data_IF_428751237851
#
_entry.id   IF_428751237851
#
_cell.length_a   1.000
_cell.length_b   1.000
_cell.length_c   1.000
_cell.angle_alpha   90.00
_cell.angle_beta   90.00
_cell.angle_gamma   90.00
#
_symmetry.space_group_name_H-M   'P 1'
#
loop_
_entity.id
_entity.type
_entity.pdbx_description
1 polymer ?
#
# COMPACT_ATOMS: atom_id res chain seq x y z
N UNK A 1 1.79 8.56 18.64
CA UNK A 1 1.19 9.71 17.53
C UNK A 1 1.39 8.75 16.28
N UNK A 2 0.57 8.81 15.18
CA UNK A 2 -0.28 8.25 13.99
C UNK A 2 1.26 8.38 13.03
N UNK A 3 1.51 7.11 12.41
CA UNK A 3 2.66 7.83 11.47
C UNK A 3 1.90 7.92 9.91
N UNK A 4 2.81 9.32 9.55
CA UNK A 4 2.07 9.49 7.91
C UNK A 4 2.83 8.33 6.77
N UNK A 5 2.10 8.15 5.89
CA UNK A 5 2.20 7.12 5.07
C UNK A 5 3.55 8.16 3.63
N UNK A 6 4.43 7.31 3.89
CA UNK A 6 5.55 7.84 2.73
C UNK A 6 5.92 6.86 1.80
N UNK A 7 6.58 7.31 0.82
CA UNK A 7 6.77 6.93 -0.41
C UNK A 7 8.01 5.15 -0.05
N UNK A 8 8.26 4.25 -0.07
CA UNK A 8 8.83 2.75 -0.05
C UNK A 8 7.92 2.29 1.14
N UNK A 9 6.75 3.23 2.01
CA UNK A 9 6.22 2.02 3.01
C UNK A 9 5.15 1.08 2.89
N UNK A 10 5.03 -0.19 3.48
CA UNK A 10 4.13 -0.74 3.58
C UNK A 10 2.66 -0.43 4.04
N UNK A 11 1.68 0.03 3.18
CA UNK A 11 0.54 0.40 3.88
C UNK A 11 -0.53 -0.35 3.89
N UNK A 12 -1.78 -0.31 4.64
CA UNK A 12 -2.75 -0.79 4.80
C UNK A 12 -4.22 0.45 3.79
N UNK A 13 -4.10 -0.24 2.45
CA UNK A 13 -5.22 0.80 2.09
C UNK A 13 -6.65 0.41 1.16
N UNK A 14 -7.15 0.90 0.79
CA UNK A 14 -8.51 0.75 0.25
C UNK A 14 -8.29 1.35 -0.97
N UNK A 15 -9.07 0.73 -2.30
CA UNK A 15 -8.25 1.04 -3.69
C UNK A 15 -10.45 1.07 -3.99
N UNK A 16 -11.24 2.55 -3.88
CA UNK A 16 -12.76 2.01 -4.23
C UNK A 16 -13.67 1.36 -3.13
N UNK A 17 -12.66 1.16 -2.14
CA UNK A 17 -13.48 0.79 -1.01
C UNK A 17 -12.74 -0.50 -1.08
N UNK A 18 -12.13 -1.62 -1.75
CA UNK A 18 -11.21 -2.74 -1.82
C UNK A 18 -10.08 -2.61 -0.72
N UNK A 19 -9.82 -3.44 0.26
CA UNK A 19 -8.67 -3.40 0.78
C UNK A 19 -7.39 -3.94 0.54
N UNK A 20 -6.17 -3.51 0.86
CA UNK A 20 -5.37 -3.94 0.25
C UNK A 20 -3.90 -3.81 0.78
N UNK A 21 -2.92 -4.41 1.16
CA UNK A 21 -1.75 -4.38 1.83
C UNK A 21 -0.74 -4.45 0.61
N UNK A 22 -0.04 -3.17 0.11
CA UNK A 22 1.19 -2.84 -0.73
C UNK A 22 2.21 -1.81 -0.30
N UNK A 23 2.86 -1.41 -0.90
CA UNK A 23 4.23 -0.74 -0.74
C UNK A 23 3.58 0.25 -1.60
N UNK A 24 3.44 1.35 -0.93
CA UNK A 24 3.02 2.79 -1.30
C UNK A 24 4.16 3.26 -2.33
N UNK A 25 4.06 3.80 -3.64
CA UNK A 25 4.65 4.72 -4.04
C UNK A 25 3.91 5.72 -4.60
N UNK A 26 4.94 7.15 -4.53
CA UNK A 26 4.77 8.03 -4.89
C UNK A 26 5.38 8.95 -6.02
N UNK A 27 6.45 8.57 -6.15
CA UNK A 27 7.34 8.33 -7.20
C UNK A 27 8.06 7.98 -7.90
N UNK A 28 7.87 7.65 -9.85
CA UNK A 28 7.27 8.97 -10.72
C UNK A 28 6.28 8.96 -10.71
N UNK A 29 5.53 8.28 -10.21
CA UNK A 29 3.69 7.69 -10.83
C UNK A 29 3.31 7.05 -9.29
N UNK A 30 2.10 7.73 -8.74
CA UNK A 30 1.35 6.90 -7.72
C UNK A 30 1.26 5.87 -7.90
N UNK A 31 1.38 5.09 -7.30
CA UNK A 31 1.09 3.20 -7.16
C UNK A 31 1.24 2.35 -6.07
N UNK A 32 0.18 1.16 -5.81
CA UNK A 32 0.38 0.18 -5.23
C UNK A 32 0.91 -0.81 -5.64
N UNK A 33 2.92 -1.00 -5.00
CA UNK A 33 3.13 -2.22 -5.53
C UNK A 33 3.27 -3.54 -4.79
N UNK A 34 2.71 -4.41 -5.48
CA UNK A 34 3.26 -5.50 -5.07
C UNK A 34 4.55 -6.19 -4.56
N UNK A 35 4.33 -6.72 -3.79
CA UNK A 35 5.82 -7.77 -3.30
C UNK A 35 5.94 -8.92 -3.94
N UNK A 36 5.01 -9.23 -4.91
CA UNK A 36 5.00 -10.65 -5.37
C UNK A 36 4.89 -10.54 -7.00
N UNK A 37 6.03 -11.04 -7.71
CA UNK A 37 6.29 -11.02 -8.86
C UNK A 37 5.19 -11.72 -9.78
N UNK A 38 3.76 -12.26 -9.28
CA UNK A 38 3.07 -13.14 -10.18
C UNK A 38 2.20 -11.82 -9.94
N UNK A 39 1.93 -10.63 -9.23
CA UNK A 39 0.41 -9.60 -9.25
C UNK A 39 0.95 -8.14 -10.11
N UNK A 40 0.30 -7.50 -10.64
CA UNK A 40 0.67 -6.12 -11.01
C UNK A 40 0.23 -4.86 -10.13
N UNK A 41 1.51 -4.28 -10.14
CA UNK A 41 0.97 -3.18 -9.55
C UNK A 41 -0.08 -2.44 -9.92
N UNK A 42 -0.77 -1.69 -8.73
CA UNK A 42 -2.08 -0.85 -9.17
C UNK A 42 -1.54 0.50 -8.96
N UNK A 43 -1.54 1.38 -10.58
CA UNK A 43 -1.66 2.50 -10.48
C UNK A 43 -2.44 3.45 -10.39
N UNK A 44 -2.39 4.66 -9.49
CA UNK A 44 -3.70 5.39 -8.71
C UNK A 44 -4.02 6.52 -9.83
N UNK A 45 -5.04 6.53 -10.28
CA UNK A 45 -5.56 7.28 -11.58
C UNK A 45 -5.98 8.51 -10.46
N UNK A 46 -6.69 9.53 -11.23
CA UNK A 46 -7.29 10.67 -10.84
C UNK A 46 -8.37 10.30 -10.33
N UNK A 47 -8.92 9.37 -10.79
CA UNK A 47 -10.56 8.90 -10.70
C UNK A 47 -10.67 7.90 -9.61
N UNK A 48 -9.50 6.92 -9.44
CA UNK A 48 -9.11 6.04 -8.38
C UNK A 48 -9.61 6.87 -6.70
N UNK A 49 -10.23 6.08 -5.87
CA UNK A 49 -10.22 6.68 -4.70
C UNK A 49 -9.52 5.51 -3.75
N UNK A 50 -8.25 6.63 -3.62
CA UNK A 50 -6.99 5.99 -2.22
C UNK A 50 -7.40 6.43 -1.01
N UNK A 51 -7.88 5.37 -0.20
CA UNK A 51 -7.89 5.41 0.74
C UNK A 51 -6.46 5.24 1.92
N UNK A 52 -5.94 5.58 2.68
CA UNK A 52 -4.46 5.27 3.61
C UNK A 52 -5.32 4.92 4.62
N UNK A 53 -5.10 3.95 5.56
CA UNK A 53 -5.48 3.94 7.08
C UNK A 53 -4.29 3.97 8.27
N UNK A 54 -3.08 3.29 7.58
CA UNK A 54 -2.06 3.22 8.24
C UNK A 54 -0.58 2.86 7.54
N UNK A 55 0.54 2.71 7.96
CA UNK A 55 1.53 2.26 7.98
C UNK A 55 2.01 0.90 8.63
N UNK A 56 2.16 -0.49 7.98
CA UNK A 56 2.84 -1.91 8.95
C UNK A 56 4.04 -1.05 9.27
N UNK A 57 3.85 -1.73 11.01
CA UNK A 57 5.24 -1.25 11.45
C UNK A 57 6.10 -2.64 11.70
N UNK A 58 4.89 -3.55 11.87
CA UNK A 58 6.09 -4.96 12.40
C UNK A 58 4.77 -6.26 11.39
N UNK A 59 5.99 -7.23 10.93
CA UNK A 59 5.13 -8.82 11.02
C UNK A 59 5.35 -9.48 11.94
N UNK A 60 4.20 -9.92 12.40
CA UNK A 60 4.21 -11.00 13.59
C UNK A 60 4.21 -12.85 12.60
N UNK A 61 5.14 -13.16 13.06
CA UNK A 61 5.43 -14.84 11.39
C UNK A 61 4.78 -15.67 13.06
N UNK A 62 3.64 -16.61 12.86
CA UNK A 62 3.93 -18.41 13.91
C UNK A 62 4.70 -18.86 13.35
N UNK A 63 6.02 -19.20 14.27
CA UNK A 63 6.50 -20.40 13.69
C UNK A 63 6.22 -21.98 14.08
N UNK A 64 5.80 -22.75 13.30
CA UNK A 64 5.31 -24.02 13.59
C UNK A 64 6.33 -25.03 13.35
#
# INVERSE_FOLDING_TARGET
>A
SSRKAEHGHIVIAAVDGEFTVKRLQLHPVAMLKPENSAYSPIVIGREDRLDIFGVVTYIVKSVS
#
